data_IF_619459544927
#
_entry.id   IF_619459544927
#
_cell.length_a   1.000
_cell.length_b   1.000
_cell.length_c   1.000
_cell.angle_alpha   90.00
_cell.angle_beta   90.00
_cell.angle_gamma   90.00
#
_symmetry.space_group_name_H-M   'P 1'
#
loop_
_entity.id
_entity.type
_entity.pdbx_description
1 polymer ?
#
# COMPACT_ATOMS: atom_id res chain seq x y z
N UNK A 1 -8.47 -39.34 51.65
CA UNK A 1 -8.42 -38.03 50.86
C UNK A 1 -8.05 -37.72 49.07
N UNK A 2 -8.75 -36.95 48.77
CA UNK A 2 -8.66 -36.93 47.27
C UNK A 2 -7.87 -35.73 46.99
N UNK A 3 -6.99 -35.53 46.28
CA UNK A 3 -6.46 -34.88 45.73
C UNK A 3 -6.31 -34.02 44.51
N UNK A 4 -7.38 -33.51 44.18
CA UNK A 4 -7.72 -32.89 42.91
C UNK A 4 -6.43 -31.59 41.98
N UNK A 5 -5.66 -32.38 41.47
CA UNK A 5 -4.92 -31.63 40.57
C UNK A 5 -5.29 -30.94 39.25
N UNK A 6 -5.16 -29.63 39.77
CA UNK A 6 -5.80 -28.98 38.43
C UNK A 6 -4.25 -28.98 37.70
N UNK A 7 -5.07 -29.12 36.41
CA UNK A 7 -4.06 -29.47 35.19
C UNK A 7 -4.00 -27.75 34.50
N UNK A 8 -3.08 -26.94 34.18
CA UNK A 8 -3.57 -25.88 33.69
C UNK A 8 -2.87 -26.02 32.37
N UNK A 9 -3.55 -26.04 31.46
CA UNK A 9 -3.10 -26.26 29.98
C UNK A 9 -1.63 -25.46 29.37
N UNK A 10 -0.43 -25.69 29.07
CA UNK A 10 0.23 -25.03 28.75
C UNK A 10 -0.21 -23.89 27.61
N UNK A 11 0.21 -22.50 27.71
CA UNK A 11 -0.41 -21.49 26.80
C UNK A 11 0.93 -21.63 25.27
N UNK A 12 0.22 -21.14 23.91
CA UNK A 12 0.41 -21.91 23.18
C UNK A 12 0.44 -20.71 21.81
N UNK A 13 1.78 -20.64 21.32
CA UNK A 13 1.96 -19.58 20.86
C UNK A 13 1.15 -19.42 19.26
N UNK A 14 0.42 -17.73 19.42
CA UNK A 14 -0.26 -17.08 18.11
C UNK A 14 0.47 -17.61 16.84
N UNK A 15 -0.16 -17.43 15.89
CA UNK A 15 0.10 -17.78 14.51
C UNK A 15 -0.25 -16.77 13.58
N UNK A 16 0.45 -15.98 13.00
CA UNK A 16 0.10 -14.80 11.68
C UNK A 16 0.47 -16.13 10.41
N UNK A 17 -0.97 -16.38 10.08
CA UNK A 17 -0.96 -17.01 8.39
C UNK A 17 -0.77 -16.67 7.17
N UNK A 18 -1.23 -15.65 6.99
CA UNK A 18 -0.83 -14.68 5.49
C UNK A 18 -0.55 -13.12 5.98
N UNK A 19 -0.12 -12.58 5.28
CA UNK A 19 0.15 -11.26 5.15
C UNK A 19 0.64 -10.54 3.62
N UNK A 20 -0.95 -9.95 3.35
CA UNK A 20 -0.72 -9.22 1.94
C UNK A 20 -0.68 -8.02 2.46
N UNK A 21 0.44 -7.12 1.49
CA UNK A 21 0.48 -5.90 1.19
C UNK A 21 -0.11 -5.50 -0.22
N UNK A 22 -1.05 -4.69 -0.19
CA UNK A 22 -1.86 -4.18 -0.80
C UNK A 22 -1.22 -3.07 -2.42
N UNK A 23 -1.68 -3.18 -3.31
CA UNK A 23 -1.34 -2.05 -4.46
C UNK A 23 -0.97 -0.46 -4.03
N UNK A 24 -0.14 0.04 -4.32
CA UNK A 24 0.02 1.97 -4.44
C UNK A 24 -1.92 2.36 -4.30
N UNK A 25 -2.12 3.02 -3.40
CA UNK A 25 -3.33 3.85 -3.15
C UNK A 25 -4.64 2.83 -3.03
N UNK A 26 -3.84 1.16 -2.82
CA UNK A 26 -5.56 0.64 -2.56
C UNK A 26 -5.64 0.87 -1.30
N UNK A 27 -6.80 0.80 -0.81
CA UNK A 27 -7.55 1.05 -0.07
C UNK A 27 -8.85 0.49 0.64
N UNK A 28 -9.72 0.30 1.84
CA UNK A 28 -11.28 -0.20 1.79
C UNK A 28 -11.59 0.55 2.55
N UNK A 29 -12.77 0.56 2.26
CA UNK A 29 -14.23 1.26 3.22
C UNK A 29 -13.80 0.11 4.36
N UNK A 30 -14.84 0.95 5.94
CA UNK A 30 -14.95 -0.74 6.60
C UNK A 30 -16.23 -0.94 6.51
N UNK A 31 -16.50 -2.10 6.84
CA UNK A 31 -17.68 -2.65 6.57
C UNK A 31 -19.17 -2.19 7.08
N UNK A 32 -20.16 -2.47 6.64
CA UNK A 32 -21.68 -1.87 7.31
C UNK A 32 -22.23 -0.15 7.84
N UNK A 33 -20.98 0.71 7.39
CA UNK A 33 -20.87 2.02 7.92
C UNK A 33 -22.14 2.60 6.52
N UNK A 34 -22.82 3.50 7.43
CA UNK A 34 -23.62 4.15 7.20
C UNK A 34 -23.09 5.56 6.41
N UNK A 35 -23.48 5.59 5.15
CA UNK A 35 -22.88 7.46 4.72
C UNK A 35 -21.43 7.20 3.43
N UNK A 36 -20.30 7.55 4.07
CA UNK A 36 -19.38 7.73 3.48
C UNK A 36 -18.39 7.08 4.11
N UNK A 37 -18.11 5.71 4.49
CA UNK A 37 -17.57 4.97 5.39
C UNK A 37 -16.28 5.81 5.55
N UNK A 38 -15.59 5.40 6.69
CA UNK A 38 -14.61 5.80 6.55
C UNK A 38 -13.15 4.63 5.96
N UNK A 39 -11.65 4.68 6.08
CA UNK A 39 -11.06 3.87 5.55
C UNK A 39 -10.68 2.97 6.90
N UNK A 40 -11.11 1.14 6.48
CA UNK A 40 -10.42 0.58 7.45
C UNK A 40 -8.87 0.54 7.55
N UNK A 41 -9.01 0.54 9.19
CA UNK A 41 -7.08 0.36 9.47
C UNK A 41 -6.69 1.50 9.12
N UNK A 42 -7.54 2.82 9.15
CA UNK A 42 -6.44 4.32 8.95
C UNK A 42 -6.61 5.12 10.46
N UNK A 43 -6.34 6.29 10.66
CA UNK A 43 -5.84 7.02 11.95
C UNK A 43 -7.29 7.67 11.60
N UNK A 44 -8.25 7.88 12.49
CA UNK A 44 -9.18 9.13 12.50
C UNK A 44 -10.26 8.43 11.83
N UNK A 45 -10.14 6.98 10.75
CA UNK A 45 -11.74 6.61 11.00
C UNK A 45 -12.37 5.97 12.17
N UNK A 46 -13.24 7.15 12.84
CA UNK A 46 -13.96 6.93 13.94
C UNK A 46 -13.47 6.15 15.09
N UNK A 47 -13.57 6.36 15.88
CA UNK A 47 -14.22 5.78 17.12
C UNK A 47 -15.32 4.91 16.90
N UNK A 48 -15.01 3.90 16.55
CA UNK A 48 -16.52 2.99 16.50
C UNK A 48 -17.64 3.34 17.57
N UNK A 49 -18.28 3.30 17.04
CA UNK A 49 -19.71 3.53 18.23
C UNK A 49 -19.51 2.68 19.38
N UNK A 50 -19.69 2.75 20.64
CA UNK A 50 -19.48 2.39 21.42
C UNK A 50 -20.47 1.26 21.31
N UNK A 51 -20.41 -0.30 20.90
CA UNK A 51 -21.74 -0.95 20.33
C UNK A 51 -21.84 -2.36 19.40
N UNK A 52 -20.34 -2.46 19.10
CA UNK A 52 -20.36 -3.66 18.44
C UNK A 52 -19.81 -4.89 19.24
N UNK A 53 -20.05 -4.76 20.52
CA UNK A 53 -19.73 -5.88 21.38
C UNK A 53 -21.13 -7.12 21.71
N UNK A 54 -21.09 -7.68 20.46
CA UNK A 54 -21.72 -9.17 20.57
C UNK A 54 -21.68 -9.57 19.66
N UNK A 55 -20.34 -10.46 19.31
CA UNK A 55 -20.46 -11.54 18.72
C UNK A 55 -20.05 -12.85 20.10
N UNK A 56 -21.29 -13.37 20.01
CA UNK A 56 -21.83 -14.44 21.16
C UNK A 56 -20.54 -15.28 20.91
N UNK A 57 -20.10 -15.26 22.10
CA UNK A 57 -18.69 -16.73 22.99
C UNK A 57 -19.47 -17.75 22.38
N UNK A 58 -19.41 -18.63 21.65
CA UNK A 58 -19.46 -19.71 21.28
C UNK A 58 -17.98 -20.89 21.51
N UNK A 59 -18.13 -22.13 21.84
CA UNK A 59 -16.99 -22.46 22.35
C UNK A 59 -16.34 -23.08 21.74
N UNK A 60 -15.09 -22.71 21.55
CA UNK A 60 -13.60 -23.33 21.22
C UNK A 60 -13.74 -24.16 19.84
N UNK A 61 -13.30 -22.88 18.63
CA UNK A 61 -12.19 -23.60 17.58
C UNK A 61 -11.11 -22.63 17.79
N UNK A 62 -9.76 -23.22 17.29
CA UNK A 62 -9.17 -22.87 16.76
C UNK A 62 -9.00 -21.99 14.99
N UNK A 63 -9.86 -21.19 15.43
CA UNK A 63 -10.19 -20.53 13.59
C UNK A 63 -9.89 -19.40 13.53
N UNK A 64 -8.91 -19.86 12.34
CA UNK A 64 -7.80 -18.51 11.93
C UNK A 64 -8.84 -17.43 11.35
N UNK A 65 -8.83 -16.28 11.82
CA UNK A 65 -9.37 -14.80 11.66
C UNK A 65 -9.41 -14.20 10.65
N UNK A 66 -10.16 -13.58 9.72
CA UNK A 66 -9.45 -12.67 8.59
C UNK A 66 -10.44 -11.66 8.76
N UNK A 67 -9.73 -10.09 8.36
CA UNK A 67 -10.26 -9.10 8.03
C UNK A 67 -11.40 -9.21 7.27
N UNK A 68 -12.56 -8.37 7.60
CA UNK A 68 -14.12 -8.41 7.05
C UNK A 68 -13.31 -7.11 6.25
N UNK A 69 -13.55 -6.35 4.96
CA UNK A 69 -13.42 -5.51 4.11
C UNK A 69 -14.36 -4.99 3.34
N UNK A 70 -14.91 -3.75 3.39
CA UNK A 70 -15.82 -3.31 2.68
C UNK A 70 -15.70 -3.18 1.38
N UNK A 71 -15.71 -2.30 0.76
CA UNK A 71 -15.65 -1.43 -0.25
C UNK A 71 -14.21 -1.37 -0.96
N UNK A 72 -13.40 -1.58 -1.74
CA UNK A 72 -12.05 -1.46 -2.27
C UNK A 72 -11.94 0.43 -2.91
N UNK A 73 -11.53 1.33 -2.40
CA UNK A 73 -11.60 2.51 -2.99
C UNK A 73 -9.87 2.57 -3.51
N UNK A 74 -9.88 3.88 -4.61
CA UNK A 74 -8.37 4.20 -4.58
C UNK A 74 -8.21 5.49 -3.88
N UNK A 75 -7.16 5.43 -3.30
CA UNK A 75 -6.45 6.74 -2.60
C UNK A 75 -4.95 7.28 -2.54
N UNK A 76 -4.46 7.65 -3.63
CA UNK A 76 -3.04 8.21 -3.54
C UNK A 76 -2.30 8.12 -2.33
N UNK A 77 -1.37 7.57 -2.15
CA UNK A 77 -0.63 7.64 -0.97
C UNK A 77 -0.99 6.80 0.47
N UNK A 78 -2.17 6.37 0.27
CA UNK A 78 -2.14 4.91 0.88
C UNK A 78 -1.84 3.35 0.75
N UNK A 79 -1.38 2.49 1.48
CA UNK A 79 -0.98 1.44 0.99
C UNK A 79 -1.68 0.55 2.81
N UNK A 80 -2.69 -0.16 2.11
CA UNK A 80 -3.19 -1.32 2.73
C UNK A 80 -2.39 -2.94 3.28
N UNK A 81 -2.47 -3.03 4.31
CA UNK A 81 -1.78 -3.81 5.14
C UNK A 81 -2.72 -5.15 5.92
N UNK A 82 -2.82 -5.99 5.33
CA UNK A 82 -3.81 -7.53 5.75
C UNK A 82 -3.04 -8.15 6.04
N UNK A 83 -3.63 -9.10 7.17
CA UNK A 83 -2.94 -10.60 7.83
C UNK A 83 -4.26 -11.03 8.17
N UNK A 84 -4.07 -12.38 8.42
CA UNK A 84 -4.73 -13.65 9.10
C UNK A 84 -4.10 -13.91 10.26
N UNK A 85 -4.76 -14.06 11.47
CA UNK A 85 -3.92 -14.65 12.85
C UNK A 85 -4.80 -15.92 13.20
N UNK A 86 -4.55 -16.73 13.84
CA UNK A 86 -5.08 -18.14 15.13
C UNK A 86 -4.26 -17.84 15.84
N UNK A 87 -4.71 -18.32 17.25
CA UNK A 87 -4.19 -19.05 18.30
C UNK A 87 -4.73 -20.09 18.71
N UNK A 88 -4.18 -21.05 18.77
CA UNK A 88 -4.46 -22.39 18.82
C UNK A 88 -5.58 -22.90 20.08
N UNK A 89 -5.26 -22.05 21.59
CA UNK A 89 -6.24 -21.82 22.42
C UNK A 89 -7.41 -21.08 22.46
N UNK A 90 -7.08 -20.26 21.63
CA UNK A 90 -8.49 -19.61 21.29
C UNK A 90 -8.37 -17.97 21.96
N UNK A 91 -7.22 -17.72 22.37
CA UNK A 91 -6.68 -16.41 22.71
C UNK A 91 -6.70 -15.33 22.12
N UNK A 92 -6.93 -14.13 23.13
CA UNK A 92 -7.27 -12.84 21.95
C UNK A 92 -6.31 -12.41 22.09
N UNK A 93 -5.77 -11.66 20.52
CA UNK A 93 -4.71 -11.46 20.45
C UNK A 93 -4.73 -10.23 19.86
N UNK A 94 -3.51 -9.23 20.44
CA UNK A 94 -3.49 -7.67 19.79
C UNK A 94 -2.06 -7.98 18.84
N UNK A 95 -2.39 -7.14 18.07
CA UNK A 95 -0.66 -7.35 16.67
C UNK A 95 0.06 -5.62 16.95
N UNK A 96 1.17 -5.96 16.58
CA UNK A 96 2.16 -4.30 16.44
C UNK A 96 2.31 -4.60 14.99
N UNK A 97 2.21 -3.32 14.21
CA UNK A 97 2.64 -3.23 12.84
C UNK A 97 4.10 -2.82 13.10
N UNK A 98 5.02 -3.30 12.51
CA UNK A 98 6.68 -2.90 12.28
C UNK A 98 6.58 -2.37 10.97
N UNK A 99 7.48 -1.50 10.60
CA UNK A 99 8.46 -1.88 8.69
C UNK A 99 9.49 -1.51 9.55
N UNK A 100 10.45 -1.49 7.90
CA UNK A 100 11.41 -1.17 8.05
C UNK A 100 12.10 -0.80 6.44
N UNK A 101 13.41 -0.09 6.47
CA UNK A 101 13.91 -0.01 5.10
C UNK A 101 14.21 -1.08 4.68
N UNK A 102 14.37 -2.38 3.53
CA UNK A 102 14.96 -3.20 2.99
C UNK A 102 16.60 -3.45 3.31
N UNK A 103 17.54 -2.00 3.36
CA UNK A 103 18.59 -1.95 3.38
C UNK A 103 18.74 -1.54 4.98
N UNK A 104 17.89 -1.79 5.80
CA UNK A 104 18.06 -1.28 7.23
C UNK A 104 17.71 -2.42 8.44
N UNK A 105 18.51 -2.53 9.52
CA UNK A 105 17.91 -3.81 10.05
C UNK A 105 17.28 -3.80 11.61
N UNK A 106 16.89 -2.33 11.81
CA UNK A 106 15.92 -2.15 12.73
C UNK A 106 14.61 -1.95 12.38
N UNK A 107 13.66 -2.95 12.94
CA UNK A 107 12.51 -2.37 12.59
C UNK A 107 11.98 -1.30 13.68
N UNK A 108 10.78 -0.17 12.80
CA UNK A 108 10.37 0.74 13.51
C UNK A 108 8.95 0.41 13.85
N UNK A 109 8.10 0.73 14.80
CA UNK A 109 6.74 0.83 14.53
C UNK A 109 6.05 1.84 14.17
N UNK A 110 4.91 1.18 13.12
CA UNK A 110 3.89 2.20 12.69
C UNK A 110 2.95 1.99 13.48
N UNK A 111 2.55 0.99 14.00
CA UNK A 111 1.58 0.92 15.40
C UNK A 111 1.34 -0.23 16.29
N UNK A 112 0.84 0.05 17.22
CA UNK A 112 0.90 -1.36 18.88
C UNK A 112 -0.42 -1.28 19.08
N UNK A 113 -0.53 -2.43 19.24
CA UNK A 113 -1.70 -2.55 19.74
C UNK A 113 -3.08 -2.88 19.27
N UNK A 114 -3.07 -3.20 18.20
CA UNK A 114 -3.72 -3.08 16.62
C UNK A 114 -4.94 -4.43 17.28
N UNK A 115 -6.13 -4.68 17.20
CA UNK A 115 -7.27 -5.63 17.40
C UNK A 115 -7.42 -5.70 15.98
N UNK A 116 -7.52 -5.13 15.16
CA UNK A 116 -7.90 -5.55 13.39
C UNK A 116 -6.99 -6.20 12.97
N UNK A 117 -7.34 -6.91 11.95
CA UNK A 117 -6.67 -7.39 10.40
C UNK A 117 -6.60 -6.45 9.94
N UNK A 118 -6.15 -5.54 9.43
CA UNK A 118 -6.21 -4.53 8.50
C UNK A 118 -5.57 -3.17 9.22
N UNK A 119 -4.35 -2.93 8.69
CA UNK A 119 -3.86 -1.68 8.87
C UNK A 119 -4.07 -0.68 7.63
N UNK A 120 -4.01 0.36 7.53
CA UNK A 120 -3.31 1.29 6.41
C UNK A 120 -2.93 2.09 6.48
N UNK A 121 -1.29 2.08 5.50
CA UNK A 121 -0.53 3.11 6.26
C UNK A 121 -0.44 4.44 5.16
N UNK A 122 -0.13 5.58 6.00
CA UNK A 122 -0.01 7.11 5.10
C UNK A 122 1.22 6.77 4.64
N UNK A 123 1.55 6.56 3.65
CA UNK A 123 3.26 6.51 3.31
C UNK A 123 3.82 7.97 2.58
N UNK A 124 2.87 8.73 2.61
CA UNK A 124 3.47 9.94 1.98
C UNK A 124 4.35 10.84 3.00
N UNK A 125 4.64 10.08 4.10
CA UNK A 125 4.96 10.81 5.25
C UNK A 125 6.99 9.82 5.09
N UNK A 126 6.79 8.56 4.36
CA UNK A 126 7.47 7.84 4.16
C UNK A 126 8.80 8.16 3.50
N UNK A 127 10.30 8.21 3.29
CA UNK A 127 11.22 8.52 2.55
C UNK A 127 10.80 7.20 1.04
N UNK A 128 11.34 7.48 -0.20
CA UNK A 128 11.48 6.72 -1.29
C UNK A 128 12.06 5.74 -1.13
N UNK A 129 11.74 4.55 -1.20
CA UNK A 129 12.61 3.32 -0.84
C UNK A 129 11.36 1.67 -0.88
N UNK A 130 12.29 0.64 -0.89
CA UNK A 130 12.20 -0.41 -0.55
C UNK A 130 11.79 -1.22 0.71
N UNK A 131 10.42 -1.52 0.90
CA UNK A 131 9.88 -1.93 2.92
C UNK A 131 10.09 -2.78 2.55
N UNK A 132 10.17 -4.10 3.89
CA UNK A 132 9.41 -4.53 4.55
C UNK A 132 8.03 -4.32 5.90
N UNK A 133 7.33 -5.42 5.51
CA UNK A 133 6.38 -4.72 7.08
C UNK A 133 6.55 -6.22 7.69
N UNK A 134 6.32 -6.33 8.97
CA UNK A 134 6.39 -7.20 9.69
C UNK A 134 4.74 -7.33 10.99
N UNK A 135 4.13 -8.21 11.00
CA UNK A 135 3.20 -8.11 11.72
C UNK A 135 3.82 -8.93 13.61
N UNK A 136 3.33 -8.53 14.59
CA UNK A 136 3.68 -9.53 15.79
C UNK A 136 2.50 -9.74 16.28
N UNK A 137 1.65 -10.62 16.33
CA UNK A 137 0.39 -11.24 17.31
C UNK A 137 1.45 -11.69 18.57
N UNK A 138 0.01 -11.15 19.21
CA UNK A 138 0.91 -11.20 20.93
C UNK A 138 -0.39 -11.92 21.69
N UNK A 139 -0.36 -12.75 22.37
CA UNK A 139 -1.53 -13.11 23.41
C UNK A 139 -1.73 -13.10 24.65
N UNK A 140 -1.08 -11.79 25.22
CA UNK A 140 -0.69 -11.40 26.10
C UNK A 140 -1.80 -11.02 26.89
N UNK A 141 -3.58 -10.44 26.28
CA UNK A 141 -4.77 -9.62 26.19
C UNK A 141 -5.40 -11.24 27.57
N UNK A 142 -5.12 -11.91 27.00
CA UNK A 142 -5.51 -13.25 27.43
C UNK A 142 -4.66 -13.88 28.66
N UNK A 143 -3.16 -13.95 28.76
CA UNK A 143 -2.37 -14.12 29.50
C UNK A 143 -1.77 -13.56 30.89
N UNK A 144 -1.41 -13.91 31.64
CA UNK A 144 -0.35 -13.09 32.77
C UNK A 144 0.52 -12.66 32.33
N UNK A 145 1.17 -11.29 32.82
CA UNK A 145 2.91 -10.86 32.25
C UNK A 145 3.77 -12.16 32.38
N UNK A 146 4.51 -12.44 31.50
CA UNK A 146 5.24 -13.02 31.47
C UNK A 146 5.26 -14.31 31.07
N UNK A 147 3.96 -14.80 31.24
CA UNK A 147 3.29 -15.90 30.25
C UNK A 147 2.45 -16.18 28.73
N UNK A 148 2.59 -15.14 28.42
CA UNK A 148 2.37 -14.14 26.70
C UNK A 148 3.63 -14.92 26.03
N UNK A 149 3.00 -15.29 24.69
CA UNK A 149 3.55 -15.67 23.61
C UNK A 149 3.52 -14.71 22.06
N UNK A 150 4.43 -14.82 21.52
CA UNK A 150 4.11 -14.03 20.57
C UNK A 150 4.43 -14.81 19.00
N UNK A 151 3.97 -14.65 18.34
CA UNK A 151 4.23 -15.19 16.71
C UNK A 151 4.34 -14.23 15.47
N UNK A 152 4.95 -14.14 14.18
CA UNK A 152 5.28 -13.29 13.46
C UNK A 152 5.41 -13.67 12.42
N UNK A 153 4.91 -12.94 11.29
CA UNK A 153 5.17 -12.94 9.62
C UNK A 153 5.65 -11.42 9.22
N UNK A 154 6.53 -11.94 8.24
CA UNK A 154 6.90 -10.52 7.53
C UNK A 154 6.71 -10.50 6.16
N UNK A 155 6.45 -9.69 5.14
CA UNK A 155 5.93 -9.38 4.38
C UNK A 155 6.79 -9.20 2.91
N UNK A 156 6.70 -9.99 1.77
CA UNK A 156 7.46 -9.62 0.49
C UNK A 156 7.94 -8.31 0.71
N UNK A 157 9.14 -8.10 -0.01
CA UNK A 157 9.57 -6.86 -0.17
C UNK A 157 8.58 -5.68 -1.09
N UNK A 158 8.30 -4.36 -0.76
CA UNK A 158 7.32 -3.53 -1.75
C UNK A 158 8.03 -1.86 -1.93
N UNK A 159 7.55 -1.42 -2.68
CA UNK A 159 8.05 -0.25 -2.77
C UNK A 159 7.22 0.86 -2.61
N UNK A 160 7.87 1.92 -1.56
CA UNK A 160 7.10 2.80 -1.50
C UNK A 160 7.77 4.15 -2.13
N UNK A 161 7.10 5.11 -2.90
CA UNK A 161 7.72 5.77 -3.91
C UNK A 161 6.67 7.21 -4.02
N UNK A 162 7.23 8.09 -3.59
CA UNK A 162 6.08 9.89 -3.30
C UNK A 162 6.58 10.71 -4.51
N UNK A 163 7.57 10.35 -5.27
CA UNK A 163 8.63 11.09 -6.33
C UNK A 163 7.79 10.55 -7.66
N UNK A 164 7.24 12.62 -8.29
CA UNK A 164 6.72 12.18 -9.75
C UNK A 164 8.31 11.83 -10.65
N UNK A 165 7.98 11.07 -12.10
CA UNK A 165 8.81 11.24 -13.07
C UNK A 165 9.13 12.52 -13.50
N UNK A 166 10.67 12.81 -13.70
CA UNK A 166 10.75 13.95 -14.49
C UNK A 166 10.62 13.83 -16.31
N UNK A 167 10.01 14.51 -16.86
CA UNK A 167 10.22 14.80 -18.22
C UNK A 167 10.89 15.92 -18.66
N UNK A 168 12.29 14.89 -19.35
CA UNK A 168 13.09 16.08 -20.32
C UNK A 168 13.28 16.23 -21.49
N UNK A 169 12.68 17.10 -22.60
CA UNK A 169 12.35 17.38 -23.69
C UNK A 169 13.45 18.06 -24.20
N UNK A 170 13.84 17.40 -25.68
CA UNK A 170 14.87 17.57 -26.58
C UNK A 170 14.74 18.33 -26.97
N UNK A 171 15.52 20.15 -27.00
CA UNK A 171 14.95 20.73 -28.37
C UNK A 171 14.83 20.80 -29.37
N UNK A 172 13.89 20.70 -30.50
CA UNK A 172 13.34 20.11 -31.36
C UNK A 172 13.47 21.24 -32.69
N UNK A 173 14.15 21.15 -33.74
CA UNK A 173 14.03 22.48 -34.81
C UNK A 173 12.87 21.85 -35.68
N UNK A 174 11.60 22.17 -35.76
CA UNK A 174 10.19 22.10 -36.12
C UNK A 174 10.65 22.20 -37.67
N UNK A 175 10.40 20.60 -38.98
CA UNK A 175 10.45 20.62 -40.12
C UNK A 175 9.45 21.60 -40.75
N UNK A 176 9.27 21.86 -41.92
CA UNK A 176 8.22 22.51 -42.66
C UNK A 176 6.96 21.59 -42.71
N UNK A 177 6.99 20.87 -42.54
CA UNK A 177 5.66 19.98 -42.52
C UNK A 177 5.42 19.18 -41.13
N UNK A 178 6.07 18.90 -40.14
CA UNK A 178 5.98 17.70 -39.66
C UNK A 178 6.81 18.69 -37.96
N UNK A 179 6.46 18.58 -37.27
CA UNK A 179 7.19 18.84 -35.89
C UNK A 179 7.67 17.70 -35.10
N UNK A 180 8.78 16.58 -34.71
CA UNK A 180 8.84 15.67 -34.19
C UNK A 180 9.71 15.86 -32.46
N UNK A 181 8.73 16.17 -31.45
CA UNK A 181 9.35 15.97 -30.31
C UNK A 181 9.95 14.60 -29.70
N UNK A 182 11.24 14.55 -29.43
CA UNK A 182 11.57 13.66 -28.41
C UNK A 182 12.14 13.91 -27.05
N UNK A 183 11.76 13.40 -26.50
CA UNK A 183 11.92 13.46 -24.71
C UNK A 183 12.21 12.02 -24.16
N UNK A 184 12.97 12.17 -23.11
CA UNK A 184 12.97 11.63 -21.55
C UNK A 184 12.13 11.04 -20.52
N UNK A 185 11.42 10.01 -20.21
CA UNK A 185 11.36 10.56 -18.74
C UNK A 185 11.85 9.57 -18.17
N UNK A 186 12.16 9.85 -16.83
CA UNK A 186 13.52 9.32 -16.22
C UNK A 186 12.87 9.33 -14.61
N UNK A 187 12.16 7.93 -13.47
CA UNK A 187 11.55 8.25 -12.35
C UNK A 187 13.11 7.87 -11.55
N UNK A 188 13.10 8.10 -10.23
CA UNK A 188 14.51 7.79 -9.52
C UNK A 188 14.04 6.22 -8.86
N UNK A 189 12.69 5.82 -8.56
CA UNK A 189 12.21 4.55 -7.90
C UNK A 189 11.78 3.65 -8.68
N UNK A 190 10.48 4.20 -8.68
CA UNK A 190 9.63 3.36 -10.30
C UNK A 190 9.73 3.27 -10.95
N UNK A 191 9.20 2.71 -11.86
CA UNK A 191 9.24 2.09 -13.18
C UNK A 191 8.17 3.51 -13.62
N UNK A 192 8.35 4.18 -15.23
CA UNK A 192 7.92 4.43 -15.62
C UNK A 192 6.67 3.92 -16.37
N UNK A 193 5.46 3.95 -16.37
CA UNK A 193 4.32 3.09 -16.52
C UNK A 193 3.22 3.57 -17.68
N UNK A 194 3.17 4.75 -17.68
CA UNK A 194 2.04 5.49 -18.50
C UNK A 194 2.88 6.90 -19.24
N UNK A 195 3.01 7.45 -20.33
CA UNK A 195 3.13 8.63 -21.07
C UNK A 195 2.04 9.01 -22.13
N UNK A 196 1.21 10.09 -22.10
CA UNK A 196 0.59 10.69 -22.60
C UNK A 196 0.59 12.07 -22.83
N UNK A 197 0.24 12.10 -24.61
CA UNK A 197 0.15 14.03 -24.96
C UNK A 197 -1.10 14.66 -24.86
N UNK A 198 -1.10 15.82 -25.04
CA UNK A 198 -2.33 16.35 -25.44
C UNK A 198 -2.26 17.87 -25.90
N UNK A 199 -3.39 18.09 -26.93
CA UNK A 199 -2.82 19.56 -27.92
C UNK A 199 -4.05 20.58 -27.24
N UNK A 200 -5.30 20.01 -26.16
CA UNK A 200 -5.87 20.53 -25.70
C UNK A 200 -6.41 20.51 -24.28
N UNK A 201 -5.31 19.83 -23.69
CA UNK A 201 -5.17 19.94 -22.09
C UNK A 201 -6.85 18.57 -21.82
N UNK A 202 -7.71 18.27 -22.56
CA UNK A 202 -8.84 17.74 -22.50
C UNK A 202 -8.26 16.29 -22.99
N UNK A 203 -8.47 15.81 -24.03
CA UNK A 203 -8.14 14.56 -24.52
C UNK A 203 -6.38 14.35 -24.94
N UNK A 204 -6.61 13.15 -23.99
CA UNK A 204 -4.82 12.53 -23.83
C UNK A 204 -4.86 11.39 -24.62
N UNK A 205 -3.69 11.51 -25.55
CA UNK A 205 -3.34 10.11 -26.21
C UNK A 205 -1.84 9.68 -25.75
N UNK A 206 -1.79 8.51 -25.80
CA UNK A 206 -1.12 7.37 -25.20
C UNK A 206 0.16 7.02 -25.91
N UNK A 207 1.11 7.57 -25.62
CA UNK A 207 2.50 7.52 -26.22
C UNK A 207 2.96 6.11 -25.77
N UNK A 208 3.54 5.28 -26.80
CA UNK A 208 4.50 4.23 -26.56
C UNK A 208 5.61 4.48 -26.59
N UNK A 209 6.94 3.93 -25.35
CA UNK A 209 7.86 4.20 -25.30
C UNK A 209 8.92 3.30 -26.81
N UNK A 210 9.99 3.88 -26.92
CA UNK A 210 10.66 3.69 -28.54
C UNK A 210 10.84 2.04 -28.54
N UNK A 211 10.80 1.57 -27.52
CA UNK A 211 11.22 -0.06 -27.45
C UNK A 211 10.04 -0.92 -27.10
N UNK A 212 8.58 -0.04 -27.10
CA UNK A 212 7.34 -0.17 -27.08
C UNK A 212 6.91 -1.68 -26.06
N UNK A 213 8.06 -1.10 -24.71
CA UNK A 213 6.86 -1.48 -23.69
C UNK A 213 7.58 -0.43 -22.24
N UNK A 214 6.85 -0.20 -21.41
CA UNK A 214 6.96 0.97 -20.39
C UNK A 214 6.76 -0.03 -19.23
N UNK A 215 8.56 -0.17 -18.74
CA UNK A 215 8.64 -1.20 -17.65
C UNK A 215 10.03 -0.67 -17.09
N UNK A 216 10.56 0.27 -17.37
CA UNK A 216 11.85 0.97 -17.16
C UNK A 216 11.96 2.52 -16.45
N UNK A 217 12.72 2.53 -15.72
CA UNK A 217 12.98 3.66 -14.69
C UNK A 217 13.28 4.82 -15.70
N UNK A 218 13.68 4.40 -17.10
CA UNK A 218 14.37 6.17 -17.78
C UNK A 218 13.73 5.29 -19.62
N UNK A 219 13.05 5.82 -20.30
CA UNK A 219 11.83 5.53 -20.90
C UNK A 219 12.28 6.52 -22.16
N UNK A 220 12.26 6.28 -23.56
CA UNK A 220 12.63 7.41 -24.29
C UNK A 220 11.04 7.17 -25.17
N UNK A 221 11.04 8.70 -25.43
CA UNK A 221 9.37 8.52 -26.48
C UNK A 221 9.87 9.80 -27.90
N UNK A 222 8.88 8.96 -28.69
CA UNK A 222 9.15 10.49 -29.55
C UNK A 222 6.90 10.77 -30.09
N UNK A 223 6.95 12.21 -30.26
CA UNK A 223 5.90 12.64 -30.87
C UNK A 223 5.80 13.48 -32.22
N UNK A 224 5.24 13.24 -33.12
CA UNK A 224 4.97 14.04 -34.21
C UNK A 224 3.27 14.19 -34.34
N UNK A 225 3.88 15.87 -34.58
CA UNK A 225 2.81 16.78 -34.33
C UNK A 225 2.88 17.99 -35.33
N UNK A 226 1.78 18.44 -36.02
CA UNK A 226 1.75 19.56 -36.96
C UNK A 226 2.86 20.91 -36.04
N UNK A 227 3.45 21.24 -37.12
CA UNK A 227 4.00 22.70 -36.44
C UNK A 227 3.32 23.84 -35.67
N UNK A 228 2.14 23.99 -36.31
CA UNK A 228 1.80 24.78 -35.26
C UNK A 228 0.97 24.90 -34.09
N UNK A 229 0.78 23.23 -34.11
CA UNK A 229 0.20 22.78 -32.53
C UNK A 229 1.46 22.45 -31.56
N UNK A 230 3.04 22.78 -31.81
CA UNK A 230 3.75 22.50 -31.13
C UNK A 230 3.93 23.34 -30.15
N UNK A 231 3.23 24.65 -29.95
CA UNK A 231 3.34 25.34 -28.74
C UNK A 231 2.26 25.16 -27.13
N UNK A 232 1.07 24.18 -28.25
CA UNK A 232 0.41 23.82 -27.26
C UNK A 232 0.38 22.40 -26.49
N UNK A 233 1.57 21.44 -27.39
CA UNK A 233 1.88 20.38 -26.86
C UNK A 233 2.55 20.36 -24.91
N UNK A 234 1.46 19.05 -24.80
CA UNK A 234 1.26 18.67 -23.30
C UNK A 234 1.89 17.65 -23.12
N UNK A 235 3.13 17.60 -22.22
CA UNK A 235 2.98 16.44 -22.32
C UNK A 235 3.29 15.39 -20.48
N UNK A 236 2.18 14.20 -20.63
CA UNK A 236 1.62 13.68 -19.09
C UNK A 236 2.56 12.74 -19.15
N UNK A 237 3.61 12.04 -17.54
CA UNK A 237 4.23 11.05 -17.16
C UNK A 237 3.54 10.58 -16.27
N UNK A 238 3.28 9.57 -15.75
CA UNK A 238 2.96 8.32 -14.98
C UNK A 238 3.91 7.17 -14.34
N UNK A 239 4.23 6.95 -13.30
CA UNK A 239 5.13 5.97 -12.71
C UNK A 239 4.37 4.52 -11.93
N UNK A 240 4.58 3.73 -11.99
CA UNK A 240 4.22 2.68 -11.66
C UNK A 240 3.54 3.03 -9.89
N UNK A 241 3.85 4.26 -9.00
CA UNK A 241 3.26 3.98 -8.45
C UNK A 241 2.52 5.60 -8.46
N UNK A 242 2.15 6.03 -9.45
CA UNK A 242 0.45 6.57 -9.56
C UNK A 242 1.36 8.27 -9.25
N UNK A 243 2.62 8.47 -9.01
CA UNK A 243 2.96 9.63 -9.45
C UNK A 243 3.36 10.02 -11.04
N UNK A 244 2.15 11.43 -11.01
CA UNK A 244 2.48 12.35 -12.26
C UNK A 244 2.84 13.72 -12.55
N UNK A 245 3.71 13.67 -13.39
CA UNK A 245 4.33 15.19 -13.56
C UNK A 245 3.46 15.57 -15.05
N UNK A 246 3.92 16.45 -15.50
CA UNK A 246 3.36 17.44 -16.80
C UNK A 246 4.18 18.25 -16.97
N UNK A 247 4.77 18.63 -18.29
CA UNK A 247 5.45 19.49 -18.78
C UNK A 247 5.05 19.66 -20.58
N UNK A 248 5.48 21.36 -20.73
CA UNK A 248 4.82 21.51 -21.99
C UNK A 248 6.32 21.06 -22.94
N UNK A 249 6.04 20.75 -23.94
CA UNK A 249 7.15 20.32 -24.82
C UNK A 249 7.89 21.38 -25.52
N UNK A 250 8.53 22.81 -24.65
CA UNK A 250 9.17 23.45 -25.05
C UNK A 250 10.00 23.63 -23.68
#
# INVERSE_FOLDING_TARGET
>A
MSVTAAYLPRNLRPKVASLTVHEPGVAFQQPFASGDPPIAGLDGAGEAPDGAANATAGSASSSTRQATLGRRVYRRGLRTIQWTASDPNGDELRFDVLYRAEAEEDWRTLRSGVEDLVFTWDTTSAPDGTYLVRIVASDAPSNAPGAALTGLAESTPFDVDNTPPRIDVTPTMPGAAEATVVFEVSDSHSAVRRVEYSLDTEQWRLLFPQDGIADSRTEHFSVTVDPDDLDRLVLRATDAMDNASTAAAR
#
